data_IF_898884127684
#
_entry.id   IF_898884127684
#
_cell.length_a   1.000
_cell.length_b   1.000
_cell.length_c   1.000
_cell.angle_alpha   90.00
_cell.angle_beta   90.00
_cell.angle_gamma   90.00
#
_symmetry.space_group_name_H-M   'P 1'
#
loop_
_entity.id
_entity.type
_entity.pdbx_description
1 polymer ?
#
# COMPACT_ATOMS: atom_id res chain seq x y z
N UNK A 1 0.75 -45.25 32.23
CA UNK A 1 0.20 -43.89 32.91
C UNK A 1 1.39 -44.11 34.34
N UNK A 2 1.42 -42.34 33.30
CA UNK A 2 2.61 -41.07 34.41
C UNK A 2 1.77 -40.05 34.48
N UNK A 3 1.67 -39.65 35.53
CA UNK A 3 0.53 -38.41 36.09
C UNK A 3 1.78 -37.29 36.57
N UNK A 4 2.49 -36.68 35.61
CA UNK A 4 3.35 -35.55 36.00
C UNK A 4 2.23 -34.15 36.65
N UNK A 5 2.61 -34.55 38.24
CA UNK A 5 1.99 -33.75 39.13
C UNK A 5 3.31 -31.88 38.93
N UNK A 6 2.68 -30.91 38.70
CA UNK A 6 3.11 -29.60 38.47
C UNK A 6 2.60 -28.85 39.34
N UNK A 7 2.99 -28.77 40.23
CA UNK A 7 2.63 -28.48 41.95
C UNK A 7 3.38 -27.03 41.52
N UNK A 8 2.28 -25.85 40.60
CA UNK A 8 2.07 -24.54 40.63
C UNK A 8 1.78 -24.04 41.93
N UNK A 9 3.02 -23.51 42.61
CA UNK A 9 2.56 -23.00 43.78
C UNK A 9 2.33 -21.07 43.62
N UNK A 10 1.45 -21.18 43.47
CA UNK A 10 0.76 -19.89 43.44
C UNK A 10 1.20 -18.72 44.86
N UNK A 11 2.62 -18.52 44.68
CA UNK A 11 3.11 -17.26 45.86
C UNK A 11 3.80 -16.12 44.70
N UNK A 12 2.60 -15.36 44.60
CA UNK A 12 2.98 -13.90 44.27
C UNK A 12 1.75 -12.93 44.31
N UNK A 13 0.84 -13.11 45.37
CA UNK A 13 0.04 -12.16 46.02
C UNK A 13 0.25 -11.08 46.55
N UNK A 14 1.22 -11.09 46.97
CA UNK A 14 1.37 -9.68 47.69
C UNK A 14 2.64 -8.93 47.19
N UNK A 15 3.60 -9.36 46.29
CA UNK A 15 4.59 -8.56 45.65
C UNK A 15 4.09 -7.42 44.34
N UNK A 16 2.71 -7.27 44.56
CA UNK A 16 1.93 -6.33 44.04
C UNK A 16 1.03 -5.34 44.44
N UNK A 17 1.20 -5.40 45.77
CA UNK A 17 0.37 -4.85 46.46
C UNK A 17 0.60 -3.01 46.95
N UNK A 18 2.09 -3.13 46.90
CA UNK A 18 3.02 -1.93 46.29
C UNK A 18 3.20 -1.38 45.13
N UNK A 19 2.73 -0.55 44.24
CA UNK A 19 3.16 -0.35 43.05
C UNK A 19 4.79 0.46 42.95
N UNK A 20 5.81 -0.46 42.09
CA UNK A 20 6.91 -0.15 41.75
C UNK A 20 6.89 0.85 40.79
N UNK A 21 8.02 1.69 41.48
CA UNK A 21 8.43 3.15 40.58
C UNK A 21 9.02 2.13 39.00
N UNK A 22 8.26 3.05 38.59
CA UNK A 22 8.61 3.14 36.64
C UNK A 22 9.73 3.46 36.41
N UNK A 23 10.75 2.89 35.53
CA UNK A 23 11.96 3.91 35.05
C UNK A 23 11.31 4.32 34.04
N UNK A 24 12.14 5.47 33.92
CA UNK A 24 11.81 6.39 32.39
C UNK A 24 13.06 5.99 31.34
N UNK A 25 12.68 6.42 30.30
CA UNK A 25 14.03 6.56 29.20
C UNK A 25 14.94 7.41 29.57
N UNK A 26 15.59 7.69 28.87
CA UNK A 26 16.47 8.62 28.70
C UNK A 26 16.92 9.23 27.05
N UNK A 27 16.34 10.63 26.97
CA UNK A 27 16.53 11.46 25.71
C UNK A 27 17.91 10.97 24.83
N UNK A 28 18.35 11.91 23.47
CA UNK A 28 18.99 11.92 22.94
C UNK A 28 19.93 13.07 23.60
N UNK A 29 21.55 13.03 23.85
CA UNK A 29 22.11 14.46 23.84
C UNK A 29 22.16 15.41 22.97
N UNK A 30 21.76 16.61 23.87
CA UNK A 30 21.58 17.93 23.20
C UNK A 30 22.41 18.23 21.73
N UNK A 31 23.94 18.05 21.64
CA UNK A 31 25.12 18.11 20.97
C UNK A 31 24.37 17.02 19.44
N UNK A 32 23.73 16.19 20.24
CA UNK A 32 22.87 14.83 18.90
C UNK A 32 21.85 15.25 18.37
N UNK A 33 20.98 16.07 19.15
CA UNK A 33 19.68 16.20 18.65
C UNK A 33 19.14 16.23 16.91
N UNK A 34 20.57 16.69 16.25
CA UNK A 34 20.08 17.04 14.66
C UNK A 34 20.11 15.77 14.12
N UNK A 35 20.66 14.22 14.43
CA UNK A 35 20.63 13.05 13.97
C UNK A 35 18.82 12.86 14.39
N UNK A 36 18.19 13.15 15.11
CA UNK A 36 16.87 12.87 15.61
C UNK A 36 16.85 12.03 16.90
N UNK A 37 15.39 10.89 16.85
CA UNK A 37 15.17 10.28 17.76
C UNK A 37 16.05 9.25 18.41
N UNK A 38 16.55 9.10 19.35
CA UNK A 38 17.39 8.05 19.83
C UNK A 38 16.49 6.72 19.81
N UNK A 39 17.13 5.77 18.94
CA UNK A 39 16.62 4.52 18.67
C UNK A 39 16.56 3.35 19.85
N UNK A 40 15.73 3.09 20.08
CA UNK A 40 16.32 2.36 21.72
C UNK A 40 15.82 0.58 21.19
N UNK A 41 15.76 -0.54 22.01
CA UNK A 41 15.81 -1.53 21.67
C UNK A 41 14.77 -1.63 21.24
N UNK A 42 13.16 -1.70 21.35
CA UNK A 42 12.01 -1.68 21.29
C UNK A 42 12.25 -1.13 19.50
N UNK A 43 12.56 -0.38 19.42
CA UNK A 43 12.67 0.35 18.34
C UNK A 43 13.23 -0.70 17.02
N UNK A 44 14.98 -0.54 17.13
CA UNK A 44 15.55 -1.89 17.07
C UNK A 44 15.04 -3.04 16.43
N UNK A 45 14.02 -3.70 17.43
CA UNK A 45 13.20 -4.72 17.55
C UNK A 45 12.65 -5.02 16.06
N UNK A 46 11.82 -3.29 16.22
CA UNK A 46 10.70 -3.29 15.17
C UNK A 46 11.73 -3.79 13.70
N UNK A 47 12.42 -2.64 13.53
CA UNK A 47 13.56 -2.01 12.40
C UNK A 47 13.95 -3.82 11.63
N UNK A 48 14.66 -4.83 12.68
CA UNK A 48 15.19 -5.52 12.08
C UNK A 48 14.16 -6.50 11.73
N UNK A 49 12.76 -6.77 12.69
CA UNK A 49 11.99 -7.74 11.83
C UNK A 49 11.87 -7.27 10.34
N UNK A 50 11.50 -5.75 10.15
CA UNK A 50 10.42 -5.18 9.11
C UNK A 50 12.29 -5.88 7.68
N UNK A 51 13.05 -5.28 8.31
CA UNK A 51 14.13 -5.76 7.06
C UNK A 51 14.43 -7.13 7.06
N UNK A 52 14.44 -8.14 7.95
CA UNK A 52 14.11 -9.67 7.73
C UNK A 52 13.09 -9.72 6.81
N UNK A 53 11.95 -9.46 7.15
CA UNK A 53 10.46 -9.34 6.20
C UNK A 53 10.86 -9.13 4.90
N UNK A 54 11.19 -8.10 4.49
CA UNK A 54 11.81 -7.58 3.37
C UNK A 54 12.94 -8.29 2.68
N UNK A 55 13.99 -8.55 2.64
CA UNK A 55 14.68 -9.55 2.72
C UNK A 55 14.39 -10.96 2.13
N UNK A 56 13.20 -11.44 3.24
CA UNK A 56 13.05 -12.64 2.85
C UNK A 56 11.90 -13.06 1.79
N UNK A 57 10.98 -11.71 1.46
CA UNK A 57 10.08 -11.16 0.38
C UNK A 57 11.40 -11.33 -0.93
N UNK A 58 12.35 -10.31 -1.12
CA UNK A 58 13.03 -10.60 -2.30
C UNK A 58 13.28 -11.41 -2.22
N UNK A 59 14.03 -12.55 -1.73
CA UNK A 59 14.75 -13.73 -1.53
C UNK A 59 13.45 -14.53 -2.68
N UNK A 60 12.65 -14.82 -2.06
CA UNK A 60 11.08 -15.48 -2.14
C UNK A 60 10.48 -14.91 -4.10
N UNK A 61 10.72 -13.58 -4.07
CA UNK A 61 10.69 -12.96 -5.82
C UNK A 61 11.85 -13.73 -6.73
N UNK A 62 12.88 -13.77 -6.32
CA UNK A 62 14.27 -13.93 -7.17
C UNK A 62 14.25 -15.39 -7.03
N UNK A 63 13.89 -16.48 -6.15
CA UNK A 63 13.78 -17.71 -6.38
C UNK A 63 12.30 -18.02 -7.64
N UNK A 64 11.22 -17.17 -7.86
CA UNK A 64 10.43 -17.66 -8.67
C UNK A 64 10.55 -17.10 -9.67
N UNK A 65 11.77 -15.77 -9.56
CA UNK A 65 12.33 -15.57 -11.13
C UNK A 65 13.36 -16.41 -11.81
N UNK A 66 13.99 -16.96 -10.92
CA UNK A 66 14.83 -17.79 -11.57
C UNK A 66 14.22 -19.08 -11.92
N UNK A 67 12.86 -19.65 -11.59
CA UNK A 67 12.11 -20.69 -12.08
C UNK A 67 11.37 -20.51 -12.89
N UNK A 68 11.47 -19.54 -13.08
CA UNK A 68 10.04 -18.99 -14.39
C UNK A 68 10.36 -19.72 -16.03
N UNK A 69 9.31 -20.39 -16.01
CA UNK A 69 9.44 -21.20 -17.65
C UNK A 69 8.91 -19.97 -18.66
N UNK A 70 10.06 -19.77 -19.47
CA UNK A 70 9.97 -18.92 -20.57
C UNK A 70 8.76 -18.86 -21.56
N UNK A 71 7.87 -20.03 -21.47
CA UNK A 71 7.01 -20.00 -22.09
C UNK A 71 5.46 -20.19 -21.65
N UNK A 72 5.89 -19.99 -20.68
CA UNK A 72 4.37 -20.06 -19.44
C UNK A 72 3.66 -18.59 -19.99
N UNK A 73 2.24 -19.40 -21.03
CA UNK A 73 1.33 -18.16 -20.95
C UNK A 73 -0.21 -17.82 -20.02
N UNK A 74 -0.61 -16.69 -19.83
CA UNK A 74 -1.73 -16.91 -19.23
C UNK A 74 -2.67 -15.99 -20.09
N UNK A 75 -3.91 -16.28 -19.96
CA UNK A 75 -4.87 -15.32 -20.99
C UNK A 75 -5.10 -13.83 -20.56
N UNK A 76 -4.18 -13.36 -19.12
CA UNK A 76 -4.62 -12.08 -19.30
C UNK A 76 -3.44 -11.23 -19.79
N UNK A 77 -2.05 -11.90 -19.84
CA UNK A 77 -1.57 -11.10 -20.58
C UNK A 77 -1.62 -10.42 -22.42
N UNK A 78 -3.01 -10.97 -22.77
CA UNK A 78 -3.09 -10.68 -24.40
C UNK A 78 -3.46 -9.38 -23.77
N UNK A 79 -4.39 -8.60 -22.44
CA UNK A 79 -4.91 -7.27 -22.00
C UNK A 79 -3.66 -6.16 -20.94
N UNK A 80 -2.31 -7.00 -21.00
CA UNK A 80 -1.12 -6.55 -20.54
C UNK A 80 -0.69 -5.52 -21.47
N UNK A 81 0.00 -4.47 -20.80
CA UNK A 81 0.35 -4.03 -22.25
C UNK A 81 2.09 -3.77 -21.50
N UNK A 82 3.18 -4.38 -21.91
CA UNK A 82 4.56 -4.08 -21.16
C UNK A 82 5.62 -3.19 -21.61
N UNK A 83 6.05 -2.34 -20.86
CA UNK A 83 6.99 -1.38 -21.56
C UNK A 83 8.38 -2.15 -21.77
N UNK A 84 8.56 -1.95 -23.19
CA UNK A 84 9.70 -2.95 -23.85
C UNK A 84 11.36 -2.00 -23.44
N UNK A 85 10.85 -0.84 -22.94
CA UNK A 85 12.22 -0.01 -22.87
C UNK A 85 12.45 -0.48 -20.94
N UNK A 86 11.37 -0.23 -20.14
CA UNK A 86 11.98 -0.54 -18.68
C UNK A 86 11.67 -2.06 -18.28
N UNK A 87 10.75 -2.81 -18.78
CA UNK A 87 10.52 -4.08 -18.12
C UNK A 87 9.07 -3.91 -17.57
N UNK A 88 8.73 -2.95 -17.26
CA UNK A 88 7.83 -2.78 -16.11
C UNK A 88 6.02 -3.18 -16.78
N UNK A 89 5.71 -4.48 -16.59
CA UNK A 89 4.01 -4.44 -16.58
C UNK A 89 3.07 -3.44 -16.01
N UNK A 90 1.80 -2.63 -17.24
CA UNK A 90 0.88 -2.56 -16.30
C UNK A 90 -0.29 -3.09 -16.67
N UNK A 91 -1.30 -3.33 -15.93
CA UNK A 91 -2.72 -3.82 -16.40
C UNK A 91 -3.02 -2.81 -16.54
N UNK A 92 -3.96 -2.72 -18.06
CA UNK A 92 -4.90 -2.10 -18.53
C UNK A 92 -5.93 -2.08 -17.61
N UNK A 93 -5.90 -1.48 -16.45
CA UNK A 93 -7.73 -1.24 -16.28
C UNK A 93 -8.63 -1.32 -16.88
N UNK A 94 -9.49 -2.26 -16.98
CA UNK A 94 -10.63 -2.41 -17.99
C UNK A 94 -11.42 -1.14 -18.00
N UNK A 95 -11.11 -0.33 -18.62
CA UNK A 95 -12.18 1.19 -18.65
C UNK A 95 -13.00 0.63 -19.31
N UNK A 96 -14.50 0.59 -18.95
CA UNK A 96 -16.04 0.70 -19.60
C UNK A 96 -16.04 0.80 -20.73
N UNK A 97 -16.11 -0.43 -21.36
CA UNK A 97 -15.62 -0.36 -23.01
C UNK A 97 -17.53 0.57 -23.45
N UNK A 98 -17.41 1.76 -23.14
CA UNK A 98 -17.82 2.55 -23.75
C UNK A 98 -18.10 2.78 -25.20
N UNK A 99 -19.56 2.71 -25.89
CA UNK A 99 -20.19 2.76 -26.92
C UNK A 99 -19.38 3.87 -27.42
N UNK A 100 -18.57 4.28 -28.03
CA UNK A 100 -17.87 5.29 -28.37
C UNK A 100 -18.80 6.09 -28.94
N UNK A 101 -19.62 5.54 -30.10
CA UNK A 101 -20.34 6.09 -31.19
C UNK A 101 -21.39 6.64 -30.58
N UNK A 102 -22.13 6.31 -29.36
CA UNK A 102 -23.35 6.67 -28.60
C UNK A 102 -23.15 8.28 -27.73
N UNK A 103 -21.48 7.97 -27.12
CA UNK A 103 -20.90 8.56 -26.16
C UNK A 103 -20.78 10.12 -27.67
N UNK A 104 -20.04 10.07 -28.32
CA UNK A 104 -19.96 10.69 -29.33
C UNK A 104 -21.38 11.59 -29.91
N UNK A 105 -22.25 10.48 -30.15
CA UNK A 105 -23.58 11.31 -30.71
C UNK A 105 -23.81 12.31 -29.41
N UNK A 106 -24.09 11.63 -28.43
CA UNK A 106 -24.58 12.35 -27.02
C UNK A 106 -24.14 13.82 -26.87
N UNK A 107 -22.19 13.85 -26.83
CA UNK A 107 -21.34 14.71 -26.69
C UNK A 107 -22.06 16.11 -27.66
N UNK A 108 -22.04 15.69 -29.12
CA UNK A 108 -22.55 16.67 -30.09
C UNK A 108 -23.89 16.78 -30.24
N UNK A 109 -24.72 16.32 -29.47
CA UNK A 109 -26.58 16.93 -29.29
C UNK A 109 -26.00 17.75 -28.43
N UNK A 110 -25.16 18.04 -27.18
CA UNK A 110 -25.39 18.58 -26.25
C UNK A 110 -24.62 19.72 -26.89
N UNK A 111 -23.34 20.06 -27.43
CA UNK A 111 -22.48 20.92 -27.93
C UNK A 111 -23.38 21.49 -28.79
N UNK A 112 -24.75 21.10 -29.55
CA UNK A 112 -25.25 21.55 -30.60
C UNK A 112 -26.19 22.43 -29.79
N UNK A 113 -27.16 22.09 -28.74
CA UNK A 113 -27.84 22.92 -27.71
C UNK A 113 -27.24 23.71 -27.41
N UNK A 114 -25.93 23.60 -26.66
CA UNK A 114 -25.39 24.62 -26.39
C UNK A 114 -24.93 26.01 -27.15
N UNK A 115 -24.32 25.63 -28.45
CA UNK A 115 -24.19 26.98 -29.85
C UNK A 115 -25.69 27.62 -29.66
N UNK A 116 -26.60 26.91 -29.61
CA UNK A 116 -28.07 26.98 -30.11
C UNK A 116 -28.31 27.92 -28.99
N UNK A 117 -28.45 27.40 -27.78
CA UNK A 117 -28.28 28.32 -26.44
C UNK A 117 -27.79 29.66 -26.42
N UNK A 118 -26.59 29.39 -26.74
CA UNK A 118 -25.69 30.80 -27.14
C UNK A 118 -26.04 31.93 -27.97
N UNK A 119 -26.73 31.49 -29.18
CA UNK A 119 -26.89 32.24 -30.33
C UNK A 119 -28.55 32.79 -29.66
N UNK A 120 -29.23 32.10 -28.94
CA UNK A 120 -30.57 32.86 -28.47
C UNK A 120 -30.23 34.22 -27.43
N UNK A 121 -29.30 33.75 -26.62
CA UNK A 121 -28.62 35.00 -25.76
C UNK A 121 -28.14 36.16 -26.20
N UNK A 122 -27.49 35.98 -27.54
CA UNK A 122 -26.78 36.69 -28.46
C UNK A 122 -27.46 37.46 -29.10
N UNK A 123 -28.53 37.32 -29.61
CA UNK A 123 -30.36 37.46 -29.96
C UNK A 123 -30.54 38.70 -29.16
N UNK A 124 -30.89 38.10 -27.89
CA UNK A 124 -32.08 39.29 -26.85
C UNK A 124 -30.99 40.00 -26.39
N UNK A 125 -29.88 40.22 -26.39
CA UNK A 125 -28.92 41.19 -25.67
C UNK A 125 -28.68 42.28 -27.33
N UNK A 126 -29.07 41.87 -28.39
CA UNK A 126 -29.20 43.11 -29.81
C UNK A 126 -29.97 43.49 -29.75
N UNK A 127 -31.26 42.95 -29.12
CA UNK A 127 -32.75 43.97 -29.44
C UNK A 127 -32.29 44.65 -27.86
#
# INVERSE_FOLDING_TARGET
>A
VFLKMTSTTKTNKMKNYIPKRTYRERGQLERRKHLGMLEKKKDYTRRSRDFKSKDAAIKNLAKKAEFRNPDEFHHKMKNMKKNLQTGQSNFVLAGEKKNQRKERETEEKRNIALVNLRLSMEAKKAE
#
